data_IF_143047324341
#
_entry.id   IF_143047324341
#
_cell.length_a   1.000
_cell.length_b   1.000
_cell.length_c   1.000
_cell.angle_alpha   90.00
_cell.angle_beta   90.00
_cell.angle_gamma   90.00
#
_symmetry.space_group_name_H-M   'P 1'
#
loop_
_entity.id
_entity.type
_entity.pdbx_description
1 polymer ?
#
# COMPACT_ATOMS: atom_id res chain seq x y z
N UNK A 1 3.05 14.16 5.67
CA UNK A 1 2.63 12.65 5.49
C UNK A 1 3.40 12.20 3.99
N UNK A 2 4.00 11.15 4.38
CA UNK A 2 4.85 10.61 2.57
C UNK A 2 3.75 9.19 2.33
N UNK A 3 4.00 9.05 0.96
CA UNK A 3 2.88 7.88 0.75
C UNK A 3 4.14 7.41 -0.51
N UNK A 4 3.97 6.11 -0.47
CA UNK A 4 4.74 5.00 -1.83
C UNK A 4 3.91 4.12 -1.91
N UNK A 5 3.27 4.21 -3.23
CA UNK A 5 2.88 2.99 -3.65
C UNK A 5 3.72 1.74 -4.21
N UNK A 6 3.13 0.71 -4.19
CA UNK A 6 3.94 -0.79 -4.70
C UNK A 6 3.18 -1.53 -5.98
N UNK A 7 3.40 -1.35 -6.99
CA UNK A 7 2.48 -1.92 -7.64
C UNK A 7 3.25 -2.75 -8.65
N UNK A 8 2.36 -3.40 -9.43
CA UNK A 8 2.83 -5.04 -10.31
C UNK A 8 1.41 -5.13 -11.33
N UNK A 9 1.86 -6.57 -11.59
CA UNK A 9 0.68 -8.11 -11.85
C UNK A 9 0.73 -8.82 -10.68
N UNK A 10 -0.14 -9.19 -10.59
CA UNK A 10 -1.10 -10.06 -9.35
C UNK A 10 0.18 -11.14 -9.29
N UNK A 11 0.49 -11.81 -8.03
CA UNK A 11 1.42 -12.70 -7.63
C UNK A 11 2.75 -12.47 -7.84
N UNK A 12 2.81 -11.38 -8.14
CA UNK A 12 4.22 -10.56 -8.30
C UNK A 12 5.37 -10.47 -6.80
N UNK A 13 4.68 -11.00 -5.66
CA UNK A 13 4.97 -10.33 -4.05
C UNK A 13 4.96 -9.40 -3.92
N UNK A 14 3.76 -8.25 -4.54
CA UNK A 14 3.49 -6.96 -3.89
C UNK A 14 3.44 -6.73 -2.02
N UNK A 15 2.32 -8.17 -1.74
CA UNK A 15 2.08 -8.21 -0.39
C UNK A 15 3.14 -8.64 0.70
N UNK A 16 4.64 -9.58 -0.06
CA UNK A 16 5.13 -9.84 1.11
C UNK A 16 6.29 -8.74 0.99
N UNK A 17 6.63 -7.88 -0.23
CA UNK A 17 7.55 -6.60 -0.08
C UNK A 17 6.92 -5.65 0.71
N UNK A 18 5.68 -5.22 0.65
CA UNK A 18 5.04 -4.16 1.54
C UNK A 18 5.14 -4.84 3.17
N UNK A 19 5.25 -6.15 3.36
CA UNK A 19 5.39 -6.49 4.73
C UNK A 19 6.57 -6.40 5.00
N UNK A 20 7.65 -6.78 4.39
CA UNK A 20 9.11 -6.55 4.56
C UNK A 20 9.34 -4.88 4.70
N UNK A 21 8.69 -4.16 3.98
CA UNK A 21 9.28 -2.62 4.24
C UNK A 21 8.96 -2.20 5.53
N UNK A 22 7.82 -2.56 5.93
CA UNK A 22 6.69 -2.17 6.66
C UNK A 22 7.85 -2.49 8.28
N UNK A 23 7.56 -3.82 8.57
CA UNK A 23 9.20 -4.35 9.32
C UNK A 23 10.31 -3.39 9.64
N UNK A 24 10.77 -3.19 8.58
CA UNK A 24 12.03 -2.20 8.54
C UNK A 24 11.91 -0.90 8.31
N UNK A 25 10.71 0.05 8.32
CA UNK A 25 10.56 1.13 8.47
C UNK A 25 10.30 1.22 10.05
N UNK A 26 9.88 0.06 10.83
CA UNK A 26 8.86 -0.15 11.57
C UNK A 26 10.52 -0.33 12.79
N UNK A 27 11.36 -0.74 12.42
CA UNK A 27 12.65 -1.04 13.18
C UNK A 27 13.20 0.30 13.37
N UNK A 28 13.17 1.18 12.12
CA UNK A 28 13.79 2.26 12.26
C UNK A 28 13.05 3.30 13.01
N UNK A 29 11.87 3.14 13.71
CA UNK A 29 10.84 3.98 14.64
C UNK A 29 9.97 4.85 13.91
N UNK A 30 10.03 4.25 12.55
CA UNK A 30 8.91 5.37 11.95
C UNK A 30 7.43 4.26 12.14
N UNK A 31 6.31 5.23 12.24
CA UNK A 31 4.96 4.69 12.06
C UNK A 31 4.46 4.59 10.86
N UNK A 32 4.23 3.84 10.87
CA UNK A 32 4.02 3.38 9.12
C UNK A 32 2.63 2.69 8.82
N UNK A 33 1.65 3.41 8.17
CA UNK A 33 0.39 2.76 7.80
C UNK A 33 0.64 1.88 6.26
N UNK A 34 -0.17 1.13 6.14
CA UNK A 34 -0.72 0.36 4.61
C UNK A 34 -2.34 0.29 4.05
N UNK A 35 -2.54 0.65 3.05
CA UNK A 35 -3.67 0.67 2.43
C UNK A 35 -3.37 -0.05 0.98
N UNK A 36 -4.14 -0.98 1.13
CA UNK A 36 -4.59 -1.63 0.00
C UNK A 36 -5.49 -1.77 -1.39
N UNK A 37 -5.43 -1.82 -1.68
CA UNK A 37 -6.21 -1.62 -3.55
C UNK A 37 -6.67 -3.20 -3.78
N UNK A 38 -7.76 -3.30 -3.54
CA UNK A 38 -8.05 -4.52 -4.47
C UNK A 38 -9.47 -3.91 -5.70
N UNK A 39 -9.22 -4.32 -7.18
CA UNK A 39 -9.81 -3.51 -8.09
C UNK A 39 -10.84 -4.51 -8.52
N UNK A 40 -11.38 -5.51 -7.88
CA UNK A 40 -12.60 -6.18 -8.28
C UNK A 40 -13.42 -6.10 -7.40
N UNK A 41 -14.11 -5.33 -8.29
CA UNK A 41 -15.53 -4.88 -6.55
C UNK A 41 -16.39 -5.66 -6.16
N UNK A 42 -16.06 -7.01 -5.05
CA UNK A 42 -16.68 -7.32 -4.32
C UNK A 42 -16.53 -6.81 -2.80
N UNK A 43 -16.92 -7.51 -2.10
CA UNK A 43 -16.80 -6.82 -0.61
C UNK A 43 -15.80 -7.20 0.05
N UNK A 44 -15.35 -6.62 0.95
CA UNK A 44 -14.19 -6.95 1.79
C UNK A 44 -14.43 -7.80 2.44
N UNK A 45 -14.02 -9.02 2.93
CA UNK A 45 -13.94 -9.99 3.79
C UNK A 45 -14.31 -9.20 5.15
N UNK A 46 -14.90 -10.53 5.78
CA UNK A 46 -15.31 -9.94 7.39
C UNK A 46 -16.86 -9.60 7.37
N UNK A 47 -17.30 -8.78 6.35
CA UNK A 47 -18.75 -8.65 6.48
C UNK A 47 -19.64 -9.36 6.24
N UNK A 48 -20.02 -10.61 7.19
CA UNK A 48 -20.33 -12.08 7.19
C UNK A 48 -22.15 -11.45 7.47
N UNK A 49 -22.67 -11.84 6.44
CA UNK A 49 -24.48 -11.94 6.95
C UNK A 49 -25.05 -12.16 8.17
N UNK A 50 -25.95 -11.58 8.90
CA UNK A 50 -26.21 -11.98 9.87
C UNK A 50 -25.00 -11.48 11.52
N UNK A 51 -24.45 -11.30 11.02
CA UNK A 51 -23.41 -10.61 12.30
C UNK A 51 -24.43 -9.24 12.71
N UNK A 52 -24.39 -8.59 13.87
CA UNK A 52 -24.71 -7.28 14.11
C UNK A 52 -24.18 -6.06 13.17
N UNK A 53 -22.77 -6.21 13.15
CA UNK A 53 -22.42 -4.62 12.15
C UNK A 53 -23.45 -4.70 11.44
N UNK A 54 -23.45 -5.96 10.57
CA UNK A 54 -24.15 -6.24 9.31
C UNK A 54 -25.36 -5.80 9.38
N UNK A 55 -25.93 -6.41 10.50
CA UNK A 55 -27.38 -5.93 10.52
C UNK A 55 -27.73 -4.53 10.97
N UNK A 56 -26.77 -3.45 11.60
CA UNK A 56 -26.43 -2.15 11.57
C UNK A 56 -26.60 -1.58 9.65
N UNK A 57 -25.41 -2.24 9.25
CA UNK A 57 -25.69 -1.74 7.67
C UNK A 57 -26.74 -1.80 7.29
N UNK A 58 -27.35 -2.96 7.13
CA UNK A 58 -28.43 -2.83 6.41
C UNK A 58 -29.58 -2.42 7.16
N UNK A 59 -29.61 -2.05 8.11
CA UNK A 59 -31.15 -0.72 8.85
C UNK A 59 -30.11 0.43 8.31
N UNK A 60 -29.18 0.95 7.54
CA UNK A 60 -29.05 1.85 6.52
C UNK A 60 -27.67 2.83 7.31
N UNK A 61 -26.74 2.10 8.37
CA UNK A 61 -25.54 2.60 8.58
C UNK A 61 -24.65 3.07 7.79
N UNK A 62 -24.79 4.44 7.63
CA UNK A 62 -23.34 4.76 6.67
C UNK A 62 -22.14 4.55 6.93
N UNK A 63 -21.81 4.31 8.28
CA UNK A 63 -20.57 3.83 8.83
C UNK A 63 -20.81 3.11 9.94
N UNK A 64 -20.15 1.64 10.37
CA UNK A 64 -20.14 0.70 11.33
C UNK A 64 -18.64 0.78 11.94
N UNK A 65 -18.40 1.00 13.29
CA UNK A 65 -17.28 0.72 14.08
C UNK A 65 -17.36 -0.58 15.11
N UNK A 66 -16.77 -1.81 14.58
CA UNK A 66 -16.47 -2.89 15.49
C UNK A 66 -15.12 -2.35 16.81
N UNK A 67 -15.47 -2.71 18.22
CA UNK A 67 -14.72 -1.84 18.57
C UNK A 67 -14.13 -3.30 20.05
N UNK A 68 -12.55 -3.61 20.46
CA UNK A 68 -12.94 -4.54 21.22
C UNK A 68 -11.15 -3.96 21.96
N UNK A 69 -10.61 -4.29 23.25
CA UNK A 69 -10.24 -4.18 23.73
C UNK A 69 -8.41 -3.25 23.71
N UNK A 70 -8.76 -4.33 22.06
CA UNK A 70 -7.38 -4.08 21.60
C UNK A 70 -7.30 -4.10 19.81
N UNK A 71 -8.43 -3.80 19.25
CA UNK A 71 -8.84 -3.75 18.09
C UNK A 71 -9.84 -2.67 17.67
N UNK A 72 -9.96 -2.42 16.37
CA UNK A 72 -11.16 -1.62 15.65
C UNK A 72 -11.03 -1.92 14.27
N UNK A 73 -12.47 -1.82 14.21
CA UNK A 73 -12.40 -2.11 12.56
C UNK A 73 -13.75 -1.21 12.37
N UNK A 74 -13.30 -0.45 11.21
CA UNK A 74 -14.02 0.37 10.47
C UNK A 74 -14.06 0.06 9.25
N UNK A 75 -16.18 -0.06 8.69
CA UNK A 75 -16.12 -0.26 7.32
C UNK A 75 -17.03 1.04 7.14
N UNK A 76 -17.10 1.66 6.09
CA UNK A 76 -17.75 2.40 5.20
C UNK A 76 -18.02 1.85 4.04
N UNK A 77 -19.40 2.25 3.45
CA UNK A 77 -19.28 1.60 2.17
C UNK A 77 -19.84 2.82 1.34
N UNK A 78 -19.57 2.99 0.06
CA UNK A 78 -19.28 4.11 -0.98
C UNK A 78 -20.27 3.69 -2.67
N UNK A 79 -20.82 4.40 -2.70
CA UNK A 79 -21.94 4.46 -4.14
C UNK A 79 -20.93 4.21 -5.44
N UNK A 80 -19.44 4.97 -5.70
CA UNK A 80 -18.72 4.88 -6.08
C UNK A 80 -17.33 4.77 -5.23
N UNK A 81 -16.24 4.55 -6.28
CA UNK A 81 -14.95 4.35 -5.64
C UNK A 81 -14.03 5.90 -5.49
N UNK A 82 -14.10 5.85 -3.84
CA UNK A 82 -13.45 7.34 -3.95
C UNK A 82 -12.15 7.55 -4.71
N UNK A 83 -11.24 8.96 -4.86
CA UNK A 83 -10.55 9.32 -5.12
C UNK A 83 -9.53 8.15 -3.73
N UNK A 84 -7.77 8.13 -4.49
CA UNK A 84 -7.42 7.80 -3.44
C UNK A 84 -6.90 8.68 -2.47
N UNK A 85 -6.59 10.48 -2.33
CA UNK A 85 -6.62 11.13 -1.42
C UNK A 85 -7.26 11.19 -0.07
N UNK A 86 -8.68 10.74 -0.49
CA UNK A 86 -9.41 10.49 0.24
C UNK A 86 -9.10 9.24 1.47
N UNK A 87 -8.95 8.31 0.77
CA UNK A 87 -8.57 7.23 1.69
C UNK A 87 -6.68 7.45 2.69
N UNK A 88 -6.15 8.17 2.02
CA UNK A 88 -4.72 8.54 2.71
C UNK A 88 -5.28 9.48 3.97
N UNK A 89 -6.04 10.82 3.45
CA UNK A 89 -6.02 11.23 4.83
C UNK A 89 -6.95 10.49 5.52
N UNK A 90 -7.95 9.63 5.66
CA UNK A 90 -8.54 8.98 6.53
C UNK A 90 -7.40 8.22 7.35
N UNK A 91 -6.67 7.61 6.73
CA UNK A 91 -5.54 6.72 7.67
C UNK A 91 -3.89 7.55 7.86
N UNK A 92 -4.06 8.87 8.02
CA UNK A 92 -3.47 9.82 8.29
C UNK A 92 -4.00 10.67 9.49
N UNK A 93 -5.28 10.50 9.40
CA UNK A 93 -6.10 10.95 10.75
C UNK A 93 -6.51 9.91 12.04
N UNK A 94 -5.39 9.29 12.01
CA UNK A 94 -5.43 8.24 13.24
C UNK A 94 -4.24 8.68 14.31
N UNK A 95 -4.38 8.91 15.13
CA UNK A 95 -3.50 9.53 16.10
C UNK A 95 -2.68 8.42 16.64
N UNK A 96 -1.45 8.73 17.21
CA UNK A 96 -0.43 9.43 16.37
C UNK A 96 0.00 9.73 15.01
N UNK A 97 -0.03 10.72 14.25
CA UNK A 97 -0.03 10.85 12.76
C UNK A 97 0.82 9.92 12.04
N UNK A 98 0.85 9.96 11.06
CA UNK A 98 1.44 8.57 10.27
C UNK A 98 2.99 9.24 9.65
N UNK A 99 4.10 8.54 9.70
CA UNK A 99 5.04 8.89 9.21
C UNK A 99 5.35 8.72 7.35
N UNK A 100 4.89 7.43 7.11
CA UNK A 100 4.86 6.92 5.66
C UNK A 100 3.47 5.86 5.67
N UNK A 101 2.90 6.11 4.53
CA UNK A 101 1.71 5.06 4.25
C UNK A 101 2.19 4.08 2.47
N UNK A 102 2.36 3.14 3.29
CA UNK A 102 2.49 2.20 1.96
C UNK A 102 1.17 1.40 1.24
N UNK A 103 1.44 1.52 -0.26
CA UNK A 103 -0.24 1.95 -0.71
C UNK A 103 0.24 0.37 -1.56
N UNK A 104 -0.64 -0.63 -1.57
CA UNK A 104 -0.41 -1.76 -2.46
C UNK A 104 -1.70 -1.20 -3.78
N UNK A 105 -0.67 -1.21 -4.75
CA UNK A 105 -2.45 -0.69 -5.93
C UNK A 105 -2.10 0.75 -6.44
N UNK A 106 -3.58 1.18 -7.02
CA UNK A 106 -3.01 2.61 -7.58
C UNK A 106 -2.02 2.47 -8.70
N UNK A 107 -1.80 1.80 -9.39
CA UNK A 107 -0.73 2.00 -10.41
C UNK A 107 -0.68 3.19 -11.11
N UNK A 108 -1.99 3.87 -11.77
CA UNK A 108 -1.98 5.04 -12.23
C UNK A 108 -1.96 6.50 -11.49
N UNK A 109 -1.77 6.06 -10.18
CA UNK A 109 -1.91 7.45 -9.10
C UNK A 109 -0.49 8.05 -9.55
N UNK A 110 -0.60 9.25 -9.04
CA UNK A 110 0.62 10.00 -8.87
C UNK A 110 1.54 10.01 -7.73
N UNK A 111 0.94 9.26 -6.96
CA UNK A 111 2.11 8.56 -6.20
C UNK A 111 4.01 8.13 -6.58
N UNK A 112 4.92 8.34 -5.64
CA UNK A 112 6.13 8.05 -6.33
C UNK A 112 5.88 6.03 -5.87
N UNK A 113 6.19 5.63 -6.84
CA UNK A 113 6.08 4.02 -6.94
C UNK A 113 7.41 3.33 -7.24
N UNK A 114 7.90 1.71 -6.50
CA UNK A 114 8.29 0.94 -6.39
C UNK A 114 7.41 0.16 -7.66
N UNK A 115 7.90 -0.40 -8.54
CA UNK A 115 7.49 -1.78 -9.58
C UNK A 115 7.88 -2.72 -9.46
N UNK A 116 6.90 -3.89 -9.48
CA UNK A 116 7.65 -5.15 -8.90
C UNK A 116 7.34 -5.44 -10.53
N UNK A 117 8.95 -6.43 -11.15
CA UNK A 117 8.74 -6.32 -12.85
C UNK A 117 8.88 -8.09 -12.48
N UNK A 118 8.29 -8.74 -13.26
CA UNK A 118 8.77 -10.58 -13.38
C UNK A 118 9.28 -10.67 -14.69
N UNK A 119 8.54 -12.02 -15.49
CA UNK A 119 8.72 -12.25 -16.91
C UNK A 119 8.12 -11.50 -17.93
N UNK A 120 6.83 -10.94 -17.21
CA UNK A 120 5.72 -9.82 -17.86
C UNK A 120 6.16 -8.46 -18.59
N UNK A 121 5.31 -8.41 -19.19
CA UNK A 121 5.86 -6.84 -20.42
C UNK A 121 5.93 -5.75 -19.43
N UNK A 122 6.61 -5.03 -18.55
CA UNK A 122 6.34 -3.66 -18.15
C UNK A 122 5.56 -2.18 -18.52
N UNK A 123 4.90 -2.32 -18.17
CA UNK A 123 4.13 -1.37 -17.97
C UNK A 123 4.64 -0.09 -17.82
N UNK A 124 5.13 1.39 -18.69
CA UNK A 124 5.55 2.68 -18.82
C UNK A 124 4.59 3.41 -17.44
N UNK A 125 4.67 3.42 -16.23
CA UNK A 125 4.12 4.44 -15.43
C UNK A 125 4.84 5.42 -15.17
N UNK A 126 4.00 6.86 -14.45
CA UNK A 126 4.89 7.74 -14.19
C UNK A 126 5.26 8.03 -12.43
N UNK A 127 5.99 8.57 -12.46
CA UNK A 127 6.78 8.59 -10.91
C UNK A 127 7.09 7.55 -9.87
N UNK A 128 7.96 6.72 -11.08
CA UNK A 128 8.53 5.36 -10.78
C UNK A 128 9.76 5.69 -9.92
N UNK A 129 10.40 5.75 -8.79
CA UNK A 129 10.96 5.47 -7.94
C UNK A 129 12.29 4.04 -8.64
N UNK A 130 12.01 3.37 -8.20
CA UNK A 130 12.27 1.75 -8.72
C UNK A 130 11.26 0.81 -9.46
N UNK A 131 12.15 -0.06 -10.23
CA UNK A 131 12.02 -1.06 -10.51
C UNK A 131 12.48 -2.15 -9.27
N UNK A 132 11.90 -3.52 -8.88
CA UNK A 132 12.08 -4.42 -7.99
C UNK A 132 11.61 -5.64 -8.79
N UNK A 133 12.55 -6.39 -8.65
CA UNK A 133 12.48 -8.28 -9.48
C UNK A 133 13.49 -8.78 -8.73
N UNK A 134 13.62 -10.01 -9.71
CA UNK A 134 14.39 -11.18 -9.10
C UNK A 134 16.09 -10.68 -9.79
N UNK A 135 16.95 -10.27 -9.50
CA UNK A 135 18.28 -9.85 -9.89
C UNK A 135 18.95 -10.47 -9.11
N UNK A 136 20.43 -10.93 -9.71
CA UNK A 136 21.38 -11.91 -9.04
C UNK A 136 22.40 -10.90 -8.20
N UNK A 137 22.29 -9.20 -8.66
CA UNK A 137 23.04 -8.81 -8.78
C UNK A 137 21.96 -7.12 -7.58
N UNK A 138 22.34 -6.43 -6.94
CA UNK A 138 21.76 -5.35 -5.95
C UNK A 138 21.00 -4.60 -6.78
N UNK A 139 21.23 -4.46 -7.89
CA UNK A 139 20.93 -3.45 -9.00
C UNK A 139 21.35 -3.99 -10.61
N UNK A 140 20.30 -4.01 -11.37
CA UNK A 140 20.78 -4.00 -12.97
C UNK A 140 19.90 -2.75 -13.49
N UNK A 141 20.68 -1.77 -14.75
CA UNK A 141 20.37 -1.02 -15.07
C UNK A 141 19.84 -1.51 -16.73
N UNK A 142 18.76 -0.63 -16.63
CA UNK A 142 18.01 -1.83 -18.02
C UNK A 142 17.11 -0.27 -18.44
N UNK A 143 17.96 -0.32 -19.90
CA UNK A 143 17.61 1.20 -20.12
C UNK A 143 18.33 2.72 -19.17
N UNK A 144 17.54 3.58 -19.25
CA UNK A 144 17.60 4.37 -18.23
C UNK A 144 17.41 4.76 -16.87
N UNK A 145 17.04 3.08 -16.44
CA UNK A 145 15.72 2.46 -15.32
C UNK A 145 16.95 1.81 -14.94
N UNK A 146 17.17 1.68 -13.28
CA UNK A 146 17.47 0.85 -11.99
C UNK A 146 16.57 0.18 -12.00
N UNK A 147 16.98 -1.52 -12.07
CA UNK A 147 16.39 -2.79 -11.31
C UNK A 147 16.69 -3.13 -9.98
N UNK A 148 16.03 -2.87 -9.34
CA UNK A 148 16.75 -3.27 -7.83
C UNK A 148 16.23 -5.02 -7.42
N UNK A 149 17.08 -5.58 -6.60
CA UNK A 149 16.51 -7.01 -6.08
C UNK A 149 15.80 -6.86 -5.45
N UNK A 150 14.23 -7.31 -5.36
CA UNK A 150 13.34 -7.30 -4.53
C UNK A 150 13.45 -8.08 -3.28
N UNK A 151 14.23 -8.77 -3.01
CA UNK A 151 14.95 -9.57 -1.40
C UNK A 151 16.09 -8.30 -0.65
N UNK A 152 16.63 -6.95 -1.53
CA UNK A 152 17.59 -6.39 -1.06
C UNK A 152 16.76 -5.12 -0.66
N UNK A 153 16.08 -5.46 0.53
CA UNK A 153 15.35 -4.73 1.53
C UNK A 153 15.69 -3.24 2.00
N UNK A 154 17.35 -3.66 2.18
CA UNK A 154 18.00 -2.46 2.85
C UNK A 154 18.11 -0.91 2.03
N UNK A 155 18.09 -1.84 0.61
CA UNK A 155 18.21 -0.72 -0.54
C UNK A 155 16.95 -0.25 -0.78
N UNK A 156 16.45 -1.03 -1.08
CA UNK A 156 14.99 -0.32 -1.20
C UNK A 156 14.17 0.40 0.03
N UNK A 157 14.22 0.69 1.28
CA UNK A 157 14.51 1.26 2.73
C UNK A 157 15.33 2.80 2.23
N UNK A 158 16.14 1.95 2.24
CA UNK A 158 17.32 3.63 2.26
C UNK A 158 16.78 4.10 0.81
N UNK A 159 16.74 4.16 -0.26
CA UNK A 159 15.74 4.50 -1.46
C UNK A 159 14.79 5.37 -1.05
N UNK A 160 13.61 5.13 -0.60
CA UNK A 160 12.44 5.73 -0.18
C UNK A 160 13.14 6.45 1.14
N UNK A 161 13.75 6.32 2.01
CA UNK A 161 14.33 7.64 2.58
C UNK A 161 15.32 8.43 1.56
N UNK A 162 16.04 8.57 1.17
CA UNK A 162 16.84 9.21 -0.11
C UNK A 162 15.60 10.07 -0.63
N UNK A 163 14.58 9.47 -1.26
CA UNK A 163 13.71 10.17 -2.13
C UNK A 163 12.37 10.72 -1.44
N UNK A 164 12.35 10.08 -0.55
CA UNK A 164 10.66 10.20 -0.35
C UNK A 164 10.33 10.76 1.30
N UNK A 165 11.32 10.13 2.13
CA UNK A 165 11.52 11.06 3.43
C UNK A 165 12.53 11.83 3.87
N UNK A 166 13.28 12.26 2.98
CA UNK A 166 13.91 13.26 3.28
C UNK A 166 13.45 15.25 2.34
N UNK A 167 12.73 15.11 2.94
CA UNK A 167 12.23 17.11 3.27
C UNK A 167 11.75 17.59 4.24
#
# INVERSE_FOLDING_TARGET
MKAVAVVGYKNTGKTTLIARLTAAFKADGLRVGTLKHEGGGHDIAGDTPHTDTWQHRQAGADVTLLATPRQAVLRQHYESEPPLEQFLQQLNGVEPALDLILVEGWKHSDLPKIVLVGDEKIERLANVLAYAGNCKESSIAVGQEQVYDREDIEALVQLIKDLVLHE
#
